data_IF_627294611738
#
_entry.id   IF_627294611738
#
_cell.length_a   1.000
_cell.length_b   1.000
_cell.length_c   1.000
_cell.angle_alpha   90.00
_cell.angle_beta   90.00
_cell.angle_gamma   90.00
#
_symmetry.space_group_name_H-M   'P 1'
#
loop_
_entity.id
_entity.type
_entity.pdbx_description
1 polymer ?
#
# COMPACT_ATOMS: atom_id res chain seq x y z
N UNK A 1 9.09 5.46 0.45
CA UNK A 1 9.14 5.37 2.21
C UNK A 1 8.66 6.70 2.56
N UNK A 2 7.29 6.23 3.55
CA UNK A 2 6.29 7.08 4.10
C UNK A 2 7.36 7.91 5.18
N UNK A 3 7.29 9.52 5.12
CA UNK A 3 7.74 10.51 6.19
C UNK A 3 6.55 10.98 6.97
N UNK A 4 5.17 11.00 6.53
CA UNK A 4 4.46 11.94 7.70
C UNK A 4 3.57 11.46 7.65
N UNK A 5 2.56 11.44 8.42
CA UNK A 5 1.13 11.25 8.44
C UNK A 5 -0.04 11.61 6.84
N UNK A 6 -0.02 12.35 6.89
CA UNK A 6 -0.28 12.94 5.15
C UNK A 6 -0.19 11.65 4.14
N UNK A 7 1.49 11.67 3.72
CA UNK A 7 1.57 10.53 2.94
C UNK A 7 1.34 9.02 3.71
N UNK A 8 1.53 8.79 5.29
CA UNK A 8 0.55 7.65 5.52
C UNK A 8 -1.05 7.38 4.95
N UNK A 9 -1.90 8.25 5.13
CA UNK A 9 -3.10 8.55 4.98
C UNK A 9 -3.05 7.57 3.27
N UNK A 10 -2.49 8.58 2.45
CA UNK A 10 -2.53 8.43 0.91
C UNK A 10 -1.91 7.25 0.82
N UNK A 11 -1.12 6.29 1.38
CA UNK A 11 -0.51 5.42 1.49
C UNK A 11 -1.95 3.98 1.56
N UNK A 12 -2.45 4.30 2.34
CA UNK A 12 -3.62 3.88 2.70
C UNK A 12 -4.94 3.69 1.74
N UNK A 13 -5.49 5.27 1.23
CA UNK A 13 -5.65 5.15 0.07
C UNK A 13 -5.49 3.80 -1.46
N UNK A 14 -4.21 4.14 -1.93
CA UNK A 14 -3.51 3.71 -2.66
C UNK A 14 -3.73 2.09 -2.11
N UNK A 15 -3.63 1.32 -1.00
CA UNK A 15 -3.80 0.22 -0.94
C UNK A 15 -5.01 -0.75 -0.74
N UNK A 16 -5.92 0.53 -0.83
CA UNK A 16 -7.22 -0.20 -0.58
C UNK A 16 -7.76 0.59 -1.97
N UNK A 17 -7.67 1.64 -3.25
CA UNK A 17 -7.88 1.35 -4.54
C UNK A 17 -7.18 -0.23 -4.86
N UNK A 18 -5.55 -0.57 -4.95
CA UNK A 18 -5.65 -1.88 -5.65
C UNK A 18 -6.48 -2.84 -4.89
N UNK A 19 -6.49 -3.29 -3.32
CA UNK A 19 -7.59 -4.34 -3.26
C UNK A 19 -8.69 -4.15 -3.93
N UNK A 20 -9.52 -3.28 -4.54
CA UNK A 20 -10.95 -2.90 -5.13
C UNK A 20 -10.70 -3.64 -6.60
N UNK A 21 -8.97 -3.08 -7.13
CA UNK A 21 -8.83 -3.96 -8.49
C UNK A 21 -8.66 -5.52 -8.28
N UNK A 22 -8.06 -5.55 -7.22
CA UNK A 22 -8.22 -7.44 -7.11
C UNK A 22 -9.01 -7.72 -6.94
N UNK A 23 -10.04 -7.89 -6.33
CA UNK A 23 -11.22 -7.88 -6.00
C UNK A 23 -12.63 -7.78 -7.07
N UNK A 24 -12.44 -7.18 -8.11
CA UNK A 24 -12.62 -6.81 -9.26
C UNK A 24 -12.10 -8.31 -10.44
N UNK A 25 -10.53 -7.66 -10.50
CA UNK A 25 -10.02 -8.76 -11.32
C UNK A 25 -10.33 -10.61 -10.89
N UNK A 26 -10.56 -10.50 -9.86
CA UNK A 26 -10.79 -11.93 -9.40
C UNK A 26 -12.13 -12.23 -9.57
N UNK A 27 -12.80 -11.77 -10.09
CA UNK A 27 -14.08 -12.13 -10.62
C UNK A 27 -13.99 -12.17 -12.53
N UNK A 28 -13.53 -11.04 -12.94
CA UNK A 28 -13.38 -10.83 -14.55
C UNK A 28 -12.39 -11.53 -15.32
N UNK A 29 -11.56 -11.47 -14.64
CA UNK A 29 -9.78 -12.27 -15.36
C UNK A 29 -10.57 -13.45 -15.54
N UNK A 30 -10.19 -14.08 -16.60
CA UNK A 30 -10.00 -15.85 -17.05
C UNK A 30 -9.37 -16.51 -15.97
N UNK A 31 -9.77 -17.21 -15.47
CA UNK A 31 -9.07 -18.55 -14.16
C UNK A 31 -7.22 -18.72 -14.51
N UNK A 32 -7.39 -18.83 -15.45
CA UNK A 32 -5.87 -19.39 -16.19
C UNK A 32 -4.94 -17.60 -16.39
N UNK A 33 -5.18 -16.88 -16.67
CA UNK A 33 -4.92 -15.61 -16.69
C UNK A 33 -4.94 -14.56 -15.28
N UNK A 34 -5.49 -15.16 -13.92
CA UNK A 34 -5.64 -14.20 -12.75
C UNK A 34 -4.12 -14.57 -12.07
N UNK A 35 -3.85 -15.75 -12.03
CA UNK A 35 -2.46 -15.27 -10.85
C UNK A 35 -1.35 -14.05 -11.52
N UNK A 36 -1.53 -14.44 -12.60
CA UNK A 36 -0.17 -13.38 -13.77
C UNK A 36 -0.38 -11.92 -13.27
N UNK A 37 -1.69 -11.77 -13.59
CA UNK A 37 -2.44 -10.47 -13.73
C UNK A 37 -2.52 -9.53 -12.29
N UNK A 38 -2.93 -10.88 -11.53
CA UNK A 38 -2.99 -10.46 -9.64
C UNK A 38 -1.78 -10.23 -9.06
N UNK A 39 -0.53 -11.01 -9.98
CA UNK A 39 0.94 -10.88 -9.49
C UNK A 39 1.47 -9.45 -9.03
N UNK A 40 1.49 -8.41 -9.80
CA UNK A 40 1.87 -7.26 -9.31
C UNK A 40 1.17 -6.36 -8.77
N UNK A 41 -0.14 -6.53 -8.37
CA UNK A 41 -0.91 -5.61 -7.60
C UNK A 41 -0.61 -6.37 -5.95
N UNK A 42 -0.91 -7.63 -6.02
CA UNK A 42 -0.40 -8.29 -4.43
C UNK A 42 0.85 -7.92 -4.14
N UNK A 43 2.11 -7.81 -4.88
CA UNK A 43 3.42 -7.25 -4.97
C UNK A 43 3.39 -5.89 -4.09
N UNK A 44 2.75 -5.27 -4.83
CA UNK A 44 2.62 -3.48 -4.69
C UNK A 44 2.13 -3.44 -3.33
N UNK A 45 1.20 -3.88 -2.84
CA UNK A 45 0.31 -3.90 -1.62
C UNK A 45 1.03 -4.26 -0.87
N UNK A 46 1.93 -5.35 -0.78
CA UNK A 46 2.44 -6.07 0.16
C UNK A 46 3.90 -5.19 0.48
N UNK A 47 4.38 -4.56 -0.68
CA UNK A 47 5.31 -3.19 -0.57
C UNK A 47 4.84 -2.18 0.57
N UNK A 48 3.98 -1.24 0.33
CA UNK A 48 2.71 -0.32 1.07
C UNK A 48 2.77 -0.50 1.91
N UNK A 49 2.21 -1.76 2.62
CA UNK A 49 1.86 -2.39 3.22
C UNK A 49 2.73 -2.40 4.24
N UNK A 50 4.39 -2.56 3.74
CA UNK A 50 5.38 -3.24 4.81
C UNK A 50 5.86 -1.37 5.35
N UNK A 51 5.74 -0.31 4.34
CA UNK A 51 5.69 0.89 4.39
C UNK A 51 5.18 1.74 5.27
N UNK A 52 3.68 1.39 5.49
CA UNK A 52 2.86 1.94 6.77
C UNK A 52 3.67 1.45 7.71
N UNK A 53 3.49 -0.21 7.96
CA UNK A 53 4.05 -0.75 8.99
C UNK A 53 5.70 -0.18 9.78
N UNK A 54 6.50 -0.11 8.72
CA UNK A 54 8.02 0.97 8.95
C UNK A 54 7.40 2.42 9.61
N UNK A 55 6.47 2.98 9.13
CA UNK A 55 6.55 4.41 9.50
C UNK A 55 5.52 4.24 11.10
N UNK A 56 4.87 3.03 11.07
CA UNK A 56 4.09 3.60 12.24
C UNK A 56 4.73 2.57 13.81
N UNK A 57 5.79 2.12 13.24
CA UNK A 57 6.94 1.33 14.42
C UNK A 57 7.67 2.83 14.56
N UNK A 58 7.74 3.96 13.97
CA UNK A 58 8.47 4.88 14.54
C UNK A 58 7.45 5.74 15.40
N UNK A 59 8.37 6.28 16.65
CA UNK A 59 8.16 7.07 17.34
C UNK A 59 7.75 8.33 17.11
N UNK A 60 6.63 8.96 17.56
CA UNK A 60 6.22 10.14 16.46
C UNK A 60 6.87 11.36 16.66
N UNK A 61 7.73 11.32 17.87
CA UNK A 61 8.57 12.60 17.84
C UNK A 61 9.74 12.38 16.81
N UNK A 62 10.35 11.23 15.72
CA UNK A 62 10.61 11.32 15.22
C UNK A 62 10.50 11.83 13.56
N UNK A 63 8.82 11.41 13.48
CA UNK A 63 7.98 11.44 12.22
C UNK A 63 8.01 13.39 12.28
N UNK A 64 7.79 13.50 13.39
CA UNK A 64 7.53 14.86 13.14
C UNK A 64 8.46 15.62 13.22
N UNK A 65 9.85 15.61 13.36
CA UNK A 65 10.64 16.07 12.60
C UNK A 65 11.30 16.00 11.40
N UNK A 66 10.55 15.19 10.36
CA UNK A 66 11.20 15.11 9.34
C UNK A 66 9.64 16.01 8.40
N UNK A 67 8.47 16.38 9.12
CA UNK A 67 7.61 17.58 8.54
C UNK A 67 8.02 18.62 8.51
N UNK A 68 8.93 18.98 9.44
CA UNK A 68 9.74 20.42 9.60
C UNK A 68 11.25 20.76 9.09
N UNK A 69 11.83 19.55 7.96
CA UNK A 69 13.01 19.63 7.05
C UNK A 69 12.91 19.76 6.35
#
# INVERSE_FOLDING_TARGET
MIQNDQEMEATHDRIAYFQRLLAQLRVTAKPEEFAAVASGYRAEIQRMQKEVLDYLMQHASVSVSREAA
#
